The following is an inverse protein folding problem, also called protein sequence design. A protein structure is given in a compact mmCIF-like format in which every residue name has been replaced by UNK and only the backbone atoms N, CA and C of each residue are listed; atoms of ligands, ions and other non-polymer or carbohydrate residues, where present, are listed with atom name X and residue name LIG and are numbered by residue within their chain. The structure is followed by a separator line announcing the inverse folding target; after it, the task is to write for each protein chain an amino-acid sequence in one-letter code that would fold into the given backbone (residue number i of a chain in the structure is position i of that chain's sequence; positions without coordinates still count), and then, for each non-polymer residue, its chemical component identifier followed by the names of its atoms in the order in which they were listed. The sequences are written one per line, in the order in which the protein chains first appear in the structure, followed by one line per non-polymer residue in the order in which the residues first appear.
data_IF_772697238523
#
_entry.id   IF_772697238523
#
_cell.length_a   1.000
_cell.length_b   1.000
_cell.length_c   1.000
_cell.angle_alpha   90.00
_cell.angle_beta   90.00
_cell.angle_gamma   90.00
#
_symmetry.space_group_name_H-M   'P 1'
#
loop_
_entity.id
_entity.type
_entity.pdbx_description
1 polymer ?
#
# COMPACT_ATOMS: atom_id res chain seq x y z
N UNK A 1 -23.41 -7.02 -23.20
CA UNK A 1 -24.96 -7.75 -23.18
C UNK A 1 -25.70 -9.31 -23.69
N UNK A 2 -24.92 -9.23 -24.81
CA UNK A 2 -25.67 -10.13 -25.95
C UNK A 2 -25.13 -11.81 -25.62
N UNK A 3 -24.48 -12.44 -25.07
CA UNK A 3 -23.38 -13.59 -24.32
C UNK A 3 -24.11 -13.86 -23.25
N UNK A 4 -24.75 -14.04 -22.46
CA UNK A 4 -25.30 -14.66 -21.44
C UNK A 4 -26.61 -15.05 -21.36
N UNK A 5 -27.45 -15.40 -21.34
CA UNK A 5 -28.69 -16.16 -20.75
C UNK A 5 -29.00 -17.27 -19.85
N UNK A 6 -29.86 -16.84 -18.51
CA UNK A 6 -30.09 -17.64 -17.20
C UNK A 6 -31.70 -18.62 -18.22
N UNK A 7 -31.66 -19.75 -17.87
CA UNK A 7 -32.67 -21.06 -18.04
C UNK A 7 -33.44 -22.09 -17.73
N UNK A 8 -33.95 -22.53 -17.59
CA UNK A 8 -34.53 -23.78 -16.46
C UNK A 8 -33.17 -24.78 -16.93
N UNK A 9 -32.67 -25.53 -16.24
CA UNK A 9 -32.20 -26.84 -16.18
C UNK A 9 -32.35 -27.92 -17.21
N UNK A 10 -33.77 -27.85 -17.31
CA UNK A 10 -34.69 -29.25 -18.02
C UNK A 10 -34.90 -28.81 -19.48
N UNK A 11 -35.04 -27.40 -19.34
CA UNK A 11 -35.09 -26.57 -20.65
C UNK A 11 -34.21 -26.53 -21.49
N UNK A 12 -32.89 -26.08 -21.13
CA UNK A 12 -31.12 -26.72 -21.12
C UNK A 12 -30.94 -27.96 -21.95
N UNK A 13 -31.25 -28.59 -20.87
CA UNK A 13 -30.85 -30.26 -21.46
C UNK A 13 -31.62 -30.48 -22.95
N UNK A 14 -32.93 -30.45 -23.03
CA UNK A 14 -33.96 -30.23 -23.76
C UNK A 14 -33.45 -30.06 -24.92
N UNK A 15 -33.09 -28.64 -25.07
CA UNK A 15 -32.63 -27.50 -26.10
C UNK A 15 -30.94 -28.45 -26.38
N UNK A 16 -30.18 -28.57 -25.99
CA UNK A 16 -28.71 -29.23 -26.22
C UNK A 16 -28.91 -30.73 -26.45
N UNK A 17 -29.67 -31.41 -26.21
CA UNK A 17 -30.86 -32.94 -26.76
C UNK A 17 -30.26 -33.86 -25.67
N UNK A 18 -29.64 -33.46 -24.80
CA UNK A 18 -29.16 -34.22 -23.61
C UNK A 18 -30.31 -34.43 -22.96
N UNK A 19 -29.54 -36.26 -21.90
CA UNK A 19 -30.25 -36.41 -21.20
C UNK A 19 -30.80 -35.78 -19.79
N UNK A 20 -31.81 -36.38 -19.26
CA UNK A 20 -31.74 -35.79 -17.89
C UNK A 20 -31.06 -35.29 -17.03
N UNK A 21 -30.09 -36.74 -16.82
CA UNK A 21 -28.89 -36.93 -15.97
C UNK A 21 -27.50 -36.05 -16.08
N UNK A 22 -27.49 -35.38 -17.46
CA UNK A 22 -26.29 -34.67 -17.61
C UNK A 22 -26.14 -33.29 -16.90
N UNK A 23 -24.83 -33.57 -16.21
CA UNK A 23 -24.91 -32.02 -15.25
C UNK A 23 -23.46 -31.89 -15.53
N UNK A 24 -22.91 -30.53 -16.00
CA UNK A 24 -21.66 -30.47 -16.28
C UNK A 24 -20.95 -30.13 -15.36
N UNK A 25 -21.71 -29.43 -14.48
CA UNK A 25 -21.07 -28.42 -13.15
C UNK A 25 -21.91 -28.40 -11.84
N UNK A 26 -21.42 -28.87 -10.71
CA UNK A 26 -22.15 -28.16 -9.16
C UNK A 26 -21.36 -27.34 -8.40
N UNK A 27 -21.70 -26.69 -8.22
CA UNK A 27 -21.31 -25.47 -7.23
C UNK A 27 -22.31 -25.67 -5.74
N UNK A 28 -21.47 -25.82 -4.95
CA UNK A 28 -21.76 -25.55 -3.80
C UNK A 28 -21.12 -24.69 -3.16
N UNK A 29 -22.29 -23.68 -2.63
CA UNK A 29 -21.77 -22.48 -1.60
C UNK A 29 -21.96 -22.66 -0.34
N UNK A 30 -20.16 -22.85 0.51
CA UNK A 30 -20.22 -22.76 1.83
C UNK A 30 -20.26 -21.32 2.63
N UNK A 31 -21.10 -22.00 3.88
CA UNK A 31 -20.58 -20.43 4.68
C UNK A 31 -19.27 -19.94 5.13
N UNK A 32 -18.28 -21.06 4.98
CA UNK A 32 -17.24 -20.64 6.03
C UNK A 32 -16.13 -21.23 4.72
N UNK A 33 -15.47 -20.32 4.22
CA UNK A 33 -14.75 -20.23 3.25
C UNK A 33 -13.34 -21.11 3.78
N UNK A 34 -12.97 -21.78 4.78
CA UNK A 34 -11.70 -21.91 5.60
C UNK A 34 -11.78 -23.39 4.98
N UNK A 35 -13.25 -23.88 5.32
CA UNK A 35 -13.44 -25.69 5.42
C UNK A 35 -13.48 -25.99 3.96
N UNK A 36 -13.35 -24.78 2.94
CA UNK A 36 -13.78 -25.45 1.22
C UNK A 36 -12.85 -26.33 0.52
N UNK A 37 -11.49 -26.23 1.03
CA UNK A 37 -10.51 -27.14 0.95
C UNK A 37 -10.61 -28.46 1.31
N UNK A 38 -10.83 -28.97 2.49
CA UNK A 38 -11.16 -29.78 3.05
C UNK A 38 -12.42 -30.42 2.88
N UNK A 39 -13.71 -29.76 2.66
CA UNK A 39 -15.11 -30.21 1.81
C UNK A 39 -14.74 -30.96 0.52
N UNK A 40 -13.99 -29.73 -0.20
CA UNK A 40 -13.56 -30.18 -1.52
C UNK A 40 -13.37 -31.96 -2.05
N UNK A 41 -11.88 -31.88 -1.01
CA UNK A 41 -11.01 -33.28 -0.96
C UNK A 41 -11.78 -34.61 -0.30
N UNK A 42 -12.86 -34.42 0.71
CA UNK A 42 -14.27 -35.03 0.96
C UNK A 42 -15.29 -35.44 0.06
N UNK A 43 -15.16 -34.65 -0.47
CA UNK A 43 -16.54 -34.89 -1.81
C UNK A 43 -15.68 -35.79 -3.04
N UNK A 44 -14.44 -35.50 -3.41
CA UNK A 44 -13.72 -35.95 -4.02
C UNK A 44 -13.15 -37.71 -4.00
N UNK A 45 -13.29 -37.46 -2.70
CA UNK A 45 -12.94 -39.26 -1.89
C UNK A 45 -14.77 -39.55 -1.72
N UNK A 46 -15.66 -39.52 -1.69
CA UNK A 46 -16.86 -39.77 -1.28
C UNK A 46 -17.36 -40.39 -2.94
N UNK A 47 -17.14 -39.60 -4.03
CA UNK A 47 -17.89 -39.19 -5.37
C UNK A 47 -17.33 -40.09 -6.52
N UNK A 48 -15.63 -40.22 -6.39
CA UNK A 48 -14.54 -40.32 -7.01
C UNK A 48 -14.53 -39.30 -8.45
N UNK A 49 -15.59 -37.82 -8.42
CA UNK A 49 -15.37 -36.74 -9.57
C UNK A 49 -14.49 -35.59 -8.73
N UNK A 50 -13.91 -35.18 -10.04
CA UNK A 50 -13.03 -33.83 -9.34
C UNK A 50 -13.59 -32.65 -8.83
N UNK A 51 -13.42 -32.57 -7.27
CA UNK A 51 -14.13 -31.76 -6.94
C UNK A 51 -12.68 -30.27 -6.43
N UNK A 52 -13.14 -29.29 -6.96
CA UNK A 52 -11.56 -28.30 -6.18
C UNK A 52 -12.49 -27.02 -6.09
N UNK A 53 -11.70 -26.48 -4.87
CA UNK A 53 -12.22 -25.26 -4.23
C UNK A 53 -12.22 -24.01 -4.77
N UNK A 54 -12.79 -22.82 -4.68
CA UNK A 54 -13.10 -21.69 -4.80
C UNK A 54 -11.09 -21.39 -5.48
N UNK A 55 -10.91 -21.42 -4.42
CA UNK A 55 -9.17 -20.73 -4.25
C UNK A 55 -8.23 -21.88 -5.09
N UNK A 56 -7.88 -22.66 -5.04
CA UNK A 56 -7.66 -24.05 -6.45
C UNK A 56 -7.74 -23.56 -7.29
N UNK A 57 -9.04 -23.51 -8.11
CA UNK A 57 -9.73 -23.08 -9.01
C UNK A 57 -9.38 -21.74 -9.40
N UNK A 58 -8.95 -20.68 -8.64
CA UNK A 58 -8.73 -19.16 -9.27
C UNK A 58 -7.17 -18.59 -8.75
N UNK A 59 -6.39 -20.12 -8.29
CA UNK A 59 -5.02 -19.69 -7.90
C UNK A 59 -4.10 -19.04 -8.66
N UNK A 60 -4.18 -19.17 -10.24
CA UNK A 60 -3.73 -18.47 -11.15
C UNK A 60 -3.99 -17.02 -10.65
N UNK A 61 -5.29 -16.15 -10.76
CA UNK A 61 -5.72 -14.90 -10.51
C UNK A 61 -5.17 -14.77 -9.35
N UNK A 62 -5.31 -15.47 -8.24
CA UNK A 62 -4.71 -15.10 -6.82
C UNK A 62 -3.35 -15.10 -6.61
N UNK A 63 -2.55 -15.72 -7.29
CA UNK A 63 -1.00 -15.56 -7.21
C UNK A 63 -0.77 -14.63 -7.99
N UNK A 64 -1.56 -14.11 -9.45
CA UNK A 64 -1.00 -12.54 -9.84
C UNK A 64 -1.51 -11.36 -8.94
N UNK A 65 -2.60 -11.56 -8.43
CA UNK A 65 -2.72 -10.67 -7.05
C UNK A 65 -1.81 -10.33 -5.91
N UNK A 66 -1.42 -11.39 -5.57
CA UNK A 66 -0.27 -11.68 -4.53
C UNK A 66 0.94 -11.04 -5.08
N UNK A 67 1.58 -11.55 -6.04
CA UNK A 67 3.05 -10.62 -7.13
C UNK A 67 2.94 -9.19 -7.14
N UNK A 68 1.11 -8.86 -7.92
CA UNK A 68 1.68 -6.95 -7.85
C UNK A 68 1.66 -6.82 -6.46
N UNK A 69 1.09 -7.07 -5.54
CA UNK A 69 0.80 -6.60 -4.34
C UNK A 69 2.56 -6.42 -3.68
N UNK A 70 3.02 -8.09 -3.68
CA UNK A 70 4.61 -6.95 -3.39
C UNK A 70 5.42 -6.48 -4.15
N UNK A 71 5.29 -6.72 -5.59
CA UNK A 71 5.61 -4.96 -6.02
C UNK A 71 5.46 -4.04 -5.69
N UNK A 72 4.23 -3.55 -5.54
CA UNK A 72 3.41 -2.50 -5.40
C UNK A 72 4.01 -1.86 -4.06
N UNK A 73 4.26 -2.81 -2.46
CA UNK A 73 4.66 -2.72 -1.71
C UNK A 73 6.45 -2.49 -1.80
N UNK A 74 7.11 -3.31 -2.40
CA UNK A 74 8.48 -2.77 -2.85
C UNK A 74 8.75 -2.05 -2.93
N UNK A 75 7.66 -1.90 -4.49
CA UNK A 75 8.24 0.31 -5.06
C UNK A 75 8.02 1.06 -4.24
N UNK A 76 6.69 1.03 -3.60
CA UNK A 76 6.35 2.19 -2.57
C UNK A 76 7.58 2.31 -1.32
N UNK A 77 8.10 0.90 -0.86
CA UNK A 77 9.28 0.96 0.04
C UNK A 77 10.61 1.34 -0.47
N UNK A 78 11.05 1.17 -1.51
CA UNK A 78 11.86 2.29 -2.11
C UNK A 78 11.65 3.12 -1.82
N UNK A 79 10.79 4.16 -2.68
CA UNK A 79 10.67 4.95 -2.69
C UNK A 79 10.95 5.83 -1.28
N UNK A 80 10.13 5.40 -0.47
CA UNK A 80 9.95 5.97 1.11
C UNK A 80 11.84 6.58 0.91
N UNK A 81 12.58 5.11 1.01
CA UNK A 81 13.81 4.98 0.87
C UNK A 81 14.90 6.75 0.48
N UNK A 82 14.53 6.36 -0.77
CA UNK A 82 15.31 7.45 -1.60
C UNK A 82 14.83 8.46 -1.06
N UNK A 83 12.79 9.08 -0.39
CA UNK A 83 12.96 10.38 -0.28
C UNK A 83 13.05 10.49 1.11
N UNK A 84 13.58 9.61 2.07
CA UNK A 84 14.38 10.02 3.37
C UNK A 84 15.76 10.22 3.15
N UNK A 85 16.74 9.66 2.40
CA UNK A 85 17.51 10.47 1.51
C UNK A 85 17.64 11.75 1.60
N UNK A 86 17.10 12.09 0.71
CA UNK A 86 16.77 13.72 0.40
C UNK A 86 16.60 14.47 1.44
N UNK A 87 15.20 14.14 2.13
CA UNK A 87 15.10 14.73 3.58
C UNK A 87 17.36 14.77 4.57
N UNK A 88 17.10 13.65 4.51
CA UNK A 88 19.05 13.40 5.35
C UNK A 88 19.56 14.18 4.54
N UNK A 89 19.60 14.47 3.11
CA UNK A 89 21.09 15.34 2.54
C UNK A 89 20.38 16.79 2.59
N UNK A 90 19.28 17.40 2.65
CA UNK A 90 18.71 19.01 3.20
C UNK A 90 19.01 19.02 4.41
N UNK A 91 18.53 18.33 4.97
CA UNK A 91 18.18 18.96 6.50
C UNK A 91 20.30 18.33 6.94
N UNK A 92 21.21 18.03 6.68
CA UNK A 92 22.38 18.09 7.13
C UNK A 92 23.31 18.91 6.15
N UNK A 93 22.41 19.45 5.07
CA UNK A 93 23.22 21.02 4.33
C UNK A 93 22.73 22.02 5.18
N UNK A 94 21.67 22.13 5.85
CA UNK A 94 20.68 23.12 5.93
C UNK A 94 21.86 23.24 7.96
N UNK A 95 21.91 22.20 8.61
CA UNK A 95 23.06 22.27 9.81
C UNK A 95 24.22 22.83 9.69
N UNK A 96 25.03 22.43 8.07
CA UNK A 96 25.96 22.80 8.05
C UNK A 96 26.15 24.44 8.18
N UNK A 97 24.92 24.89 7.12
CA UNK A 97 24.81 26.72 7.08
C UNK A 97 24.46 27.07 8.09
N UNK A 98 23.63 26.56 9.01
CA UNK A 98 23.54 27.12 10.67
C UNK A 98 24.93 26.43 11.26
N UNK A 99 25.86 26.22 11.12
CA UNK A 99 27.21 26.06 12.40
C UNK A 99 26.91 26.64 13.33
N UNK A 100 26.90 28.20 12.71
CA UNK A 100 27.43 29.38 13.05
C UNK A 100 26.47 29.64 14.25
N UNK A 101 25.36 29.89 13.77
CA UNK A 101 24.04 30.01 14.74
C UNK A 101 23.80 29.07 15.14
N UNK A 102 24.08 27.72 15.65
CA UNK A 102 24.14 26.69 16.54
C UNK A 102 25.41 27.00 17.77
N UNK A 103 26.24 27.18 17.57
CA UNK A 103 27.17 27.49 18.05
C UNK A 103 27.32 28.50 18.88
N UNK A 104 26.47 29.94 18.25
CA UNK A 104 25.65 30.48 19.20
C UNK A 104 24.70 30.32 20.13
N UNK A 105 23.90 29.66 19.78
CA UNK A 105 22.46 29.24 20.37
C UNK A 105 23.40 28.07 22.29
N UNK A 106 24.24 27.41 21.78
CA UNK A 106 24.81 26.71 22.83
C UNK A 106 25.65 27.44 23.80
N UNK A 107 26.26 28.35 22.93
CA UNK A 107 26.97 29.37 24.14
C UNK A 107 26.37 30.60 24.91
N UNK A 108 24.56 30.67 24.35
CA UNK A 108 23.64 30.88 25.40
C UNK A 108 23.53 29.99 26.27
N UNK A 109 23.48 28.74 26.28
CA UNK A 109 23.09 27.93 27.37
C UNK A 109 22.28 26.92 26.65
N UNK A 110 21.93 26.67 25.73
CA UNK A 110 20.75 25.58 25.24
C UNK A 110 21.95 24.08 24.84
N UNK A 111 20.72 23.29 25.36
CA UNK A 111 21.30 22.22 25.84
C UNK A 111 21.36 21.57 23.81
N UNK A 112 22.35 20.16 23.92
CA UNK A 112 22.42 20.07 22.85
C UNK A 112 20.95 19.02 22.12
N UNK A 113 20.47 18.71 23.38
CA UNK A 113 19.24 17.78 22.97
C UNK A 113 17.86 19.09 22.68
N UNK A 114 17.84 20.53 23.02
CA UNK A 114 17.08 21.81 22.56
C UNK A 114 17.49 21.51 20.82
N UNK A 115 18.59 21.84 20.56
CA UNK A 115 19.28 22.00 19.30
C UNK A 115 18.75 21.07 18.49
N UNK A 116 18.69 19.41 18.77
CA UNK A 116 18.45 18.16 18.13
C UNK A 116 16.75 18.47 17.71
N UNK A 117 15.95 19.21 18.79
CA UNK A 117 14.21 19.07 18.93
C UNK A 117 14.05 19.91 17.92
N UNK A 118 15.01 21.02 17.47
CA UNK A 118 14.34 21.92 16.20
C UNK A 118 14.48 21.68 15.30
N UNK A 119 15.80 20.47 14.71
CA UNK A 119 15.81 20.25 13.79
C UNK A 119 14.55 19.03 13.42
N UNK A 120 14.78 18.24 14.98
CA UNK A 120 13.50 17.22 15.08
C UNK A 120 11.88 17.64 14.71
N UNK A 121 11.85 19.28 14.78
CA UNK A 121 10.82 18.88 14.23
C UNK A 121 10.25 19.50 13.09
N UNK A 122 11.23 20.11 12.67
CA UNK A 122 11.47 20.60 10.73
C UNK A 122 11.32 19.41 10.50
N UNK A 123 12.03 17.98 10.56
CA UNK A 123 11.40 17.06 9.82
C UNK A 123 10.15 16.66 9.76
N UNK A 124 9.68 16.57 10.97
CA UNK A 124 8.28 16.05 11.07
C UNK A 124 7.41 17.31 10.31
N UNK A 125 7.64 18.56 10.77
CA UNK A 125 7.06 19.62 9.90
C UNK A 125 6.77 19.33 8.33
N UNK A 126 8.19 19.25 7.61
CA UNK A 126 7.87 18.97 6.28
C UNK A 126 7.37 17.10 5.71
N UNK A 127 7.55 16.47 6.74
CA UNK A 127 6.99 15.09 6.55
C UNK A 127 5.85 15.13 6.71
N UNK A 128 4.94 16.60 7.59
CA UNK A 128 3.29 16.52 7.56
C UNK A 128 2.97 17.19 6.59
N UNK A 129 3.54 18.34 6.23
CA UNK A 129 3.29 19.03 5.27
C UNK A 129 3.03 18.12 4.08
N UNK A 130 4.33 17.78 3.24
CA UNK A 130 4.28 16.59 2.11
C UNK A 130 3.77 15.49 2.14
N UNK A 131 3.50 15.12 3.58
CA UNK A 131 1.88 13.53 3.68
C UNK A 131 0.72 14.63 3.29
N UNK A 132 0.96 16.01 3.94
CA UNK A 132 -0.90 16.44 3.51
C UNK A 132 -0.80 16.54 2.10
N UNK A 133 -0.05 16.93 1.55
CA UNK A 133 0.04 17.62 0.09
C UNK A 133 0.10 16.29 -0.82
N UNK A 134 0.70 15.25 -0.58
CA UNK A 134 0.81 13.50 -0.99
C UNK A 134 -0.41 13.19 -1.17
N UNK A 135 -1.39 12.99 -0.16
CA UNK A 135 -2.79 12.64 0.26
C UNK A 135 -3.65 13.83 -0.57
N UNK A 136 -3.26 14.91 -0.74
CA UNK A 136 -4.57 15.25 -1.68
C UNK A 136 -4.25 14.91 -3.32
N UNK A 137 -2.73 15.09 -3.83
CA UNK A 137 -2.26 14.30 -5.02
C UNK A 137 -2.90 13.54 -4.82
N UNK A 138 -2.62 12.62 -4.17
CA UNK A 138 -2.86 11.04 -4.32
C UNK A 138 -4.48 10.51 -4.43
N UNK A 139 -5.00 11.32 -3.36
CA UNK A 139 -6.68 11.38 -3.91
C UNK A 139 -7.65 11.70 -4.76
N UNK A 140 -6.61 12.95 -5.60
CA UNK A 140 -7.31 13.61 -6.94
C UNK A 140 -6.95 12.22 -7.80
N UNK A 141 -5.98 12.15 -7.88
CA UNK A 141 -5.40 11.02 -8.97
C UNK A 141 -6.44 9.79 -9.04
N UNK A 142 -6.50 9.35 -7.46
CA UNK A 142 -7.40 8.00 -7.31
C UNK A 142 -8.81 8.33 -7.92
N UNK A 143 -9.30 9.65 -7.64
CA UNK A 143 -10.74 10.01 -8.06
C UNK A 143 -10.88 10.16 -10.03
N UNK A 144 -9.60 10.48 -10.50
CA UNK A 144 -9.37 10.45 -11.86
C UNK A 144 -9.22 9.39 -12.58
N UNK A 145 -8.61 8.21 -11.60
CA UNK A 145 -8.77 6.68 -12.00
C UNK A 145 -9.81 6.45 -12.02
N UNK A 146 -10.56 6.74 -10.90
CA UNK A 146 -12.16 6.37 -10.51
C UNK A 146 -13.29 6.25 -11.31
N UNK A 147 -12.67 7.57 -12.53
CA UNK A 147 -13.94 8.07 -13.60
C UNK A 147 -13.28 7.37 -14.56
N UNK A 148 -11.97 6.72 -14.88
CA UNK A 148 -11.48 6.67 -16.14
C UNK A 148 -12.21 4.86 -16.60
N UNK A 149 -12.70 4.75 -17.63
CA UNK A 149 -13.93 4.00 -18.26
C UNK A 149 -12.55 2.47 -18.10
N UNK A 150 -13.31 1.68 -18.11
CA UNK A 150 -12.56 -0.02 -17.58
C UNK A 150 -13.75 -0.86 -18.19
N UNK A 151 -12.80 -1.41 -19.24
CA UNK A 151 -13.56 -2.48 -19.94
C UNK A 151 -12.87 -4.01 -19.70
N UNK A 152 -13.26 -4.36 -18.52
CA UNK A 152 -12.95 -5.63 -17.87
C UNK A 152 -13.03 -6.58 -18.64
N UNK A 153 -13.78 -6.42 -19.37
CA UNK A 153 -14.40 -7.70 -20.40
C UNK A 153 -15.77 -8.39 -20.21
N UNK A 154 -16.11 -9.74 -20.15
CA UNK A 154 -16.88 -10.52 -20.14
C UNK A 154 -17.10 -10.77 -18.93
N UNK A 155 -15.71 -11.19 -17.74
CA UNK A 155 -15.64 -12.21 -16.99
C UNK A 155 -16.60 -10.86 -15.39
N UNK A 156 -16.27 -9.62 -15.76
CA UNK A 156 -16.52 -8.68 -14.22
C UNK A 156 -17.28 -7.50 -15.35
N UNK A 157 -18.64 -7.42 -14.65
CA UNK A 157 -19.41 -6.36 -14.99
C UNK A 157 -19.10 -5.04 -14.18
N UNK A 158 -17.77 -4.36 -14.10
CA UNK A 158 -17.54 -3.01 -13.96
C UNK A 158 -17.28 -1.85 -15.12
N UNK A 159 -17.51 -0.93 -15.13
CA UNK A 159 -17.81 0.07 -15.79
C UNK A 159 -16.98 0.80 -15.81
N UNK A 160 -16.50 1.27 -14.84
CA UNK A 160 -15.31 1.60 -14.06
C UNK A 160 -14.41 1.09 -13.30
N UNK A 161 -12.90 1.97 -13.29
CA UNK A 161 -12.10 1.13 -11.89
C UNK A 161 -12.57 0.87 -10.54
N UNK A 162 -12.55 -0.57 -9.84
CA UNK A 162 -12.65 -0.20 -8.32
C UNK A 162 -11.96 0.47 -7.48
N UNK A 163 -11.88 1.60 -7.57
CA UNK A 163 -10.83 2.19 -6.50
C UNK A 163 -11.48 2.04 -5.07
N UNK A 164 -10.80 1.86 -4.01
CA UNK A 164 -11.21 1.46 -2.60
C UNK A 164 -10.47 2.97 -1.94
N UNK A 165 -11.79 4.15 -1.61
CA UNK A 165 -11.66 5.32 -0.53
C UNK A 165 -11.44 4.69 1.02
N UNK A 166 -11.21 3.72 1.13
CA UNK A 166 -11.43 3.53 2.79
C UNK A 166 -10.03 4.55 3.56
N UNK A 167 -10.79 4.85 4.63
CA UNK A 167 -9.70 6.04 5.46
C UNK A 167 -8.64 5.53 5.73
N UNK A 168 -9.00 4.14 6.09
CA UNK A 168 -7.50 3.32 6.73
C UNK A 168 -6.44 3.35 5.76
N UNK A 169 -6.20 3.24 4.65
CA UNK A 169 -5.38 3.73 3.68
C UNK A 169 -4.79 4.45 3.74
N UNK A 170 -5.15 5.74 3.70
CA UNK A 170 -5.11 6.96 3.72
C UNK A 170 -3.80 7.47 5.41
N UNK A 171 -4.85 6.77 6.29
CA UNK A 171 -4.34 7.22 7.55
C UNK A 171 -2.90 6.43 7.59
N UNK A 172 -2.73 5.00 6.92
CA UNK A 172 -1.52 4.49 6.68
C UNK A 172 -0.32 4.96 5.97
N UNK A 173 -0.43 5.95 4.93
CA UNK A 173 0.31 6.23 4.06
C UNK A 173 0.56 7.49 4.79
N UNK A 174 -0.01 8.64 5.87
CA UNK A 174 0.56 9.68 6.64
C UNK A 174 0.99 8.87 7.69
N UNK A 175 0.69 8.20 8.54
CA UNK A 175 1.34 7.60 9.67
C UNK A 175 2.63 7.27 8.68
N UNK A 176 3.12 7.02 8.12
CA UNK A 176 4.40 5.33 7.75
C UNK A 176 5.21 7.00 7.15
N UNK A 177 4.89 8.16 6.09
CA UNK A 177 5.13 9.19 5.87
C UNK A 177 5.94 10.15 6.46
N UNK A 178 5.18 10.46 7.61
CA UNK A 178 5.79 11.08 8.93
C UNK A 178 6.84 9.94 9.82
N UNK A 179 7.02 8.91 9.86
CA UNK A 179 7.38 7.98 10.24
C UNK A 179 8.85 7.67 9.84
N UNK A 180 8.47 7.54 8.45
CA UNK A 180 9.87 7.76 7.74
C UNK A 180 10.73 9.78 7.28
N UNK A 181 10.09 10.02 7.59
CA UNK A 181 10.64 11.49 7.48
C UNK A 181 11.27 12.18 9.22
N UNK A 182 10.66 11.33 10.32
CA UNK A 182 11.31 11.28 11.57
C UNK A 182 12.64 10.73 11.64
N UNK A 183 12.42 9.09 11.10
CA UNK A 183 13.62 8.42 10.95
C UNK A 183 14.88 9.14 10.16
N UNK A 184 14.49 10.22 8.90
CA UNK A 184 15.73 10.15 7.94
C UNK A 184 15.99 11.83 9.03
N UNK A 185 15.36 12.23 9.47
CA UNK A 185 15.47 13.64 10.22
C UNK A 185 16.92 13.57 11.66
N UNK A 186 16.44 12.08 11.81
CA UNK A 186 16.92 11.79 13.53
C UNK A 186 18.67 11.61 13.26
N UNK A 187 18.94 11.05 12.70
CA UNK A 187 20.48 11.23 12.13
C UNK A 187 21.00 12.24 11.96
N UNK A 188 20.45 13.08 11.36
CA UNK A 188 21.56 14.30 11.19
C UNK A 188 21.26 15.27 12.26
N UNK A 189 20.16 15.54 13.02
CA UNK A 189 19.34 16.15 14.32
C UNK A 189 20.15 15.78 15.35
N UNK A 190 20.76 14.63 15.07
CA UNK A 190 21.75 14.04 16.63
C UNK A 190 22.79 14.67 16.04
N UNK A 191 23.71 14.63 15.00
CA UNK A 191 25.00 15.21 14.44
C UNK A 191 24.40 17.02 15.07
N UNK A 192 23.73 17.68 14.89
CA UNK A 192 24.13 18.80 15.19
C UNK A 192 23.99 19.09 16.86
N UNK A 193 22.99 18.53 17.47
CA UNK A 193 23.29 18.35 19.04
C UNK A 193 24.99 18.40 19.44
N UNK A 194 25.78 17.34 18.95
CA UNK A 194 26.94 17.15 18.92
C UNK A 194 28.42 18.08 18.38
N UNK A 195 27.77 19.41 18.02
CA UNK A 195 28.23 20.27 17.61
C UNK A 195 29.43 21.43 18.85
N UNK A 196 30.33 21.46 18.75
CA UNK A 196 31.32 22.19 19.90
C UNK A 196 31.14 23.47 19.67
N UNK A 197 30.82 24.24 20.23
CA UNK A 197 30.40 25.78 20.01
C UNK A 197 32.13 26.41 19.94
N UNK A 198 32.75 26.14 20.34
CA UNK A 198 34.34 26.51 21.06
C UNK A 198 35.09 26.42 19.14
N UNK A 199 34.85 25.06 19.08
CA UNK A 199 35.52 24.89 17.39
C UNK A 199 35.16 25.49 16.48
N UNK A 200 33.57 26.03 16.88
CA UNK A 200 32.76 26.74 15.42
C UNK A 200 33.38 28.36 15.21
N UNK A 201 33.42 28.88 16.74
CA UNK A 201 33.67 30.27 16.90
C UNK A 201 34.92 30.50 16.22
N UNK A 202 36.22 29.52 16.87
CA UNK A 202 37.41 30.21 16.60
C UNK A 202 38.01 29.83 15.41
N UNK A 203 36.96 29.56 14.69
CA UNK A 203 37.47 29.64 12.89
C UNK A 203 38.04 28.25 12.52
N UNK A 204 38.17 27.07 13.41
CA UNK A 204 38.54 25.68 12.67
C UNK A 204 37.80 24.81 12.18
#
# INVERSE_FOLDING_TARGET
DNIRSYANMSMVQTILQQDKSFITDINIKLKNRHLAKTIATELQSNFGYKAEDWETANATFLTGVTVRNIITYAVSFTLLVVAGFGIYNILNMTIYNKMKDIAILKAMGFAGMDVRNIFMIQSLVIGLLGGLLGLLVGFTLSVLIAQAPFDGGDLINLDHFPVNFKPTYYLTGIVFGICTTAIAGYMPSRKAAKVDPIEILRGQ
#
